data_IF_602778131031
#
_entry.id   IF_602778131031
#
_cell.length_a   1.000
_cell.length_b   1.000
_cell.length_c   1.000
_cell.angle_alpha   90.00
_cell.angle_beta   90.00
_cell.angle_gamma   90.00
#
_symmetry.space_group_name_H-M   'P 1'
#
loop_
_entity.id
_entity.type
_entity.pdbx_description
1 polymer ?
#
# COMPACT_ATOMS: atom_id res chain seq x y z
N UNK A 1 -22.97 -5.37 -2.88
CA UNK A 1 -21.94 -4.11 -2.99
C UNK A 1 -20.30 -3.86 -2.86
N UNK A 2 -20.46 -4.33 -1.28
CA UNK A 2 -19.21 -4.64 -0.73
C UNK A 2 -18.44 -5.26 -1.92
N UNK A 3 -18.57 -6.43 -2.36
CA UNK A 3 -17.56 -7.35 -3.42
C UNK A 3 -16.72 -6.34 -4.54
N UNK A 4 -18.29 -5.68 -5.04
CA UNK A 4 -18.01 -5.14 -6.18
C UNK A 4 -17.18 -3.48 -6.21
N UNK A 5 -17.22 -3.08 -4.68
CA UNK A 5 -16.41 -2.05 -5.04
C UNK A 5 -14.71 -2.51 -4.57
N UNK A 6 -14.50 -4.16 -3.50
CA UNK A 6 -13.20 -4.38 -3.67
C UNK A 6 -13.11 -4.67 -5.07
N UNK A 7 -13.17 -5.33 -5.58
CA UNK A 7 -12.57 -6.11 -7.20
C UNK A 7 -12.87 -4.20 -8.16
N UNK A 8 -13.45 -3.58 -8.41
CA UNK A 8 -13.23 -2.28 -9.48
C UNK A 8 -12.05 -1.96 -8.12
N UNK A 9 -11.88 -1.65 -6.74
CA UNK A 9 -11.13 -0.77 -6.50
C UNK A 9 -9.50 -1.54 -7.01
N UNK A 10 -9.60 -2.69 -6.56
CA UNK A 10 -8.43 -3.75 -7.33
C UNK A 10 -8.24 -2.69 -8.60
N UNK A 11 -9.19 -2.67 -9.90
CA UNK A 11 -8.97 -2.84 -10.95
C UNK A 11 -8.31 -1.35 -11.31
N UNK A 12 -9.31 -0.31 -10.77
CA UNK A 12 -9.21 0.86 -10.85
C UNK A 12 -7.28 1.03 -10.45
N UNK A 13 -7.01 0.66 -9.29
CA UNK A 13 -5.55 0.74 -8.49
C UNK A 13 -4.95 0.11 -9.70
N UNK A 14 -4.84 -1.24 -10.60
CA UNK A 14 -4.20 -1.91 -11.23
C UNK A 14 -4.04 -1.12 -12.81
N UNK A 15 -5.41 -0.09 -12.81
CA UNK A 15 -5.40 0.85 -14.41
C UNK A 15 -4.60 2.17 -14.06
N UNK A 16 -4.37 2.45 -12.87
CA UNK A 16 -3.82 3.38 -12.48
C UNK A 16 -1.94 3.71 -12.94
N UNK A 17 -1.74 1.97 -12.33
CA UNK A 17 -0.61 1.72 -11.82
C UNK A 17 0.45 1.09 -13.52
N UNK A 18 -1.10 0.72 -14.21
CA UNK A 18 -0.11 0.80 -15.76
C UNK A 18 -0.32 1.97 -16.51
N UNK A 19 -0.83 2.99 -16.37
CA UNK A 19 -0.75 4.35 -17.14
C UNK A 19 0.38 4.96 -16.65
N UNK A 20 0.31 5.22 -14.77
CA UNK A 20 1.52 5.15 -14.23
C UNK A 20 2.89 4.97 -15.15
N UNK A 21 3.07 3.48 -15.34
CA UNK A 21 4.15 3.19 -16.00
C UNK A 21 3.99 3.21 -17.53
N UNK A 22 3.40 3.71 -18.43
CA UNK A 22 3.74 4.60 -19.05
C UNK A 22 4.25 5.86 -19.11
N UNK A 23 4.06 6.29 -18.06
CA UNK A 23 5.03 7.53 -17.92
C UNK A 23 6.38 7.92 -17.45
N UNK A 24 6.42 6.17 -16.20
CA UNK A 24 7.44 6.12 -15.68
C UNK A 24 7.86 4.91 -15.60
N UNK A 25 8.97 4.09 -16.74
CA UNK A 25 9.01 2.83 -16.64
C UNK A 25 9.26 1.90 -15.09
N UNK A 26 9.02 1.21 -14.92
CA UNK A 26 9.05 0.07 -14.08
C UNK A 26 10.62 -0.45 -14.34
N UNK A 27 11.15 -0.38 -12.21
CA UNK A 27 12.71 -0.23 -12.85
C UNK A 27 13.05 -2.27 -11.59
N UNK A 28 13.85 -2.49 -11.31
CA UNK A 28 14.06 -3.62 -10.52
C UNK A 28 13.67 -2.85 -9.22
N UNK A 29 13.74 -1.75 -8.64
CA UNK A 29 13.53 -1.20 -7.44
C UNK A 29 12.09 -1.29 -7.02
N UNK A 30 11.56 -1.31 -8.16
CA UNK A 30 9.43 -1.10 -8.10
C UNK A 30 9.33 -2.58 -7.60
N UNK A 31 10.39 -3.46 -8.63
CA UNK A 31 10.10 -5.41 -8.28
C UNK A 31 10.26 -5.38 -6.72
N UNK A 32 11.47 -4.91 -6.20
CA UNK A 32 11.60 -5.30 -4.54
C UNK A 32 10.68 -4.74 -3.84
N UNK A 33 10.14 -3.30 -3.73
CA UNK A 33 8.97 -2.80 -3.35
C UNK A 33 7.99 -3.54 -3.52
N UNK A 34 7.67 -3.91 -3.99
CA UNK A 34 6.17 -5.13 -5.09
C UNK A 34 6.49 -6.54 -4.01
N UNK A 35 7.73 -7.07 -3.93
CA UNK A 35 7.51 -8.55 -3.75
C UNK A 35 8.16 -8.12 -1.78
N UNK A 36 8.88 -7.09 -1.42
CA UNK A 36 8.62 -6.47 0.05
C UNK A 36 7.48 -6.00 0.72
N UNK A 37 6.86 -5.53 -0.30
CA UNK A 37 5.18 -4.76 0.49
C UNK A 37 4.33 -5.96 0.30
N UNK A 38 4.27 -7.49 -0.13
CA UNK A 38 3.02 -8.06 -0.38
C UNK A 38 3.48 -9.04 0.81
N UNK A 39 5.10 -9.30 1.69
CA UNK A 39 5.54 -10.36 2.52
C UNK A 39 5.23 -9.29 4.21
N UNK A 40 5.05 -8.25 3.94
CA UNK A 40 5.19 -6.81 4.89
C UNK A 40 3.54 -7.31 5.53
N UNK A 41 2.66 -6.65 4.03
CA UNK A 41 1.58 -6.53 3.87
C UNK A 41 0.60 -7.73 4.46
N UNK A 42 0.76 -9.14 4.12
CA UNK A 42 0.51 -10.63 4.66
C UNK A 42 0.33 -10.96 6.12
N UNK A 43 1.92 -10.47 6.37
CA UNK A 43 2.23 -10.67 7.90
C UNK A 43 1.49 -9.78 8.89
N UNK A 44 1.41 -8.55 8.60
CA UNK A 44 0.99 -7.32 8.86
C UNK A 44 -0.56 -7.72 8.93
N UNK A 45 -1.85 -8.22 8.03
CA UNK A 45 -2.92 -8.67 7.93
C UNK A 45 -3.37 -9.89 8.45
N UNK A 46 -2.33 -10.63 8.18
CA UNK A 46 -2.94 -11.79 9.63
C UNK A 46 -2.24 -11.89 11.05
N UNK A 47 -1.82 -11.05 11.72
CA UNK A 47 -1.50 -10.81 12.80
C UNK A 47 -2.65 -9.67 13.00
N UNK A 48 -2.79 -8.75 12.61
CA UNK A 48 -4.11 -8.23 13.26
C UNK A 48 -5.66 -8.34 12.87
N UNK A 49 -5.51 -8.74 11.71
CA UNK A 49 -7.12 -8.77 11.09
C UNK A 49 -7.33 -10.90 11.61
N UNK A 50 -6.63 -11.57 11.37
CA UNK A 50 -7.10 -13.10 11.93
C UNK A 50 -6.57 -13.23 12.74
N UNK A 51 -5.68 -13.11 13.42
CA UNK A 51 -4.95 -13.72 15.11
C UNK A 51 -5.65 -12.68 16.18
N UNK A 52 -5.65 -11.29 15.80
CA UNK A 52 -5.92 -10.41 16.96
C UNK A 52 -7.70 -9.97 16.56
N UNK A 53 -8.08 -10.45 15.38
CA UNK A 53 -9.66 -10.22 15.48
C UNK A 53 -9.60 -9.02 14.94
N UNK A 54 -9.69 -8.10 14.69
CA UNK A 54 -9.09 -6.60 14.81
C UNK A 54 -10.47 -6.01 13.82
N UNK A 55 -10.27 -6.58 12.43
CA UNK A 55 -10.70 -6.24 11.33
C UNK A 55 -11.27 -7.23 10.40
N UNK A 56 -12.00 -7.61 9.74
CA UNK A 56 -12.11 -8.73 8.72
C UNK A 56 -12.74 -8.01 7.30
N UNK A 57 -12.49 -8.47 6.08
CA UNK A 57 -12.51 -8.29 4.90
C UNK A 57 -14.15 -8.74 4.01
N UNK A 58 -14.75 -7.84 3.87
CA UNK A 58 -16.67 -8.25 3.47
C UNK A 58 -17.38 -9.31 4.32
N UNK A 59 -16.85 -10.24 5.02
CA UNK A 59 -17.20 -11.45 5.32
C UNK A 59 -16.24 -11.68 6.60
N UNK A 60 -16.81 -12.46 7.69
CA UNK A 60 -15.63 -13.40 8.67
C UNK A 60 -15.23 -14.27 7.99
N UNK A 61 -15.42 -15.61 7.09
CA UNK A 61 -15.58 -17.11 6.91
C UNK A 61 -14.58 -16.97 5.22
N UNK A 62 -14.80 -15.92 4.70
CA UNK A 62 -13.87 -15.69 3.49
C UNK A 62 -12.97 -14.62 3.80
N UNK A 63 -12.62 -14.11 4.43
CA UNK A 63 -11.86 -12.76 4.88
C UNK A 63 -10.50 -12.89 4.37
N UNK A 64 -9.66 -13.98 4.97
CA UNK A 64 -8.69 -14.36 4.57
C UNK A 64 -8.10 -14.25 2.72
N UNK A 65 -9.54 -14.57 2.26
CA UNK A 65 -8.80 -15.16 0.57
C UNK A 65 -9.14 -13.36 0.06
N UNK A 66 -9.82 -12.60 0.69
CA UNK A 66 -9.98 -10.94 0.60
C UNK A 66 -8.25 -10.23 0.63
N UNK A 67 -8.35 -10.67 2.37
CA UNK A 67 -6.89 -10.12 2.82
C UNK A 67 -5.56 -10.62 1.58
N UNK A 68 -5.71 -11.93 1.40
CA UNK A 68 -4.41 -12.47 0.63
C UNK A 68 -4.79 -11.75 -0.85
N UNK A 69 -5.80 -11.16 -1.37
CA UNK A 69 -5.83 -10.86 -2.97
C UNK A 69 -5.43 -9.29 -2.80
N UNK A 70 -5.74 -8.71 -1.64
CA UNK A 70 -5.19 -6.76 -1.68
C UNK A 70 -3.71 -6.59 -1.06
N UNK A 71 -3.08 -8.20 -0.40
CA UNK A 71 -1.84 -8.03 0.04
C UNK A 71 -0.91 -8.35 -1.07
N UNK A 72 -1.57 -9.09 -2.04
CA UNK A 72 -1.19 -9.55 -2.93
C UNK A 72 -0.84 -8.47 -4.31
N UNK A 73 -2.03 -7.98 -4.75
CA UNK A 73 -2.09 -6.85 -5.64
C UNK A 73 -2.59 -5.87 -5.64
N UNK A 74 -3.28 -5.20 -4.61
CA UNK A 74 -3.86 -3.72 -3.93
C UNK A 74 -2.84 -2.87 -3.68
N UNK A 75 -1.94 -4.15 -1.74
CA UNK A 75 -1.17 -2.51 -1.39
C UNK A 75 0.58 -2.77 -2.26
N UNK A 76 0.69 -3.77 -3.26
CA UNK A 76 2.14 -3.52 -3.83
C UNK A 76 1.62 -2.51 -4.93
N UNK A 77 0.72 -2.91 -5.71
CA UNK A 77 0.50 -1.61 -6.85
C UNK A 77 0.66 -0.15 -6.14
N UNK A 78 -0.26 -0.13 -5.09
CA UNK A 78 -0.06 1.25 -4.59
C UNK A 78 1.18 1.87 -4.18
N UNK A 79 1.77 0.71 -3.20
CA UNK A 79 3.31 1.19 -3.00
C UNK A 79 4.43 1.85 -4.72
N UNK A 80 3.87 0.26 -5.04
CA UNK A 80 4.53 1.02 -6.57
C UNK A 80 4.07 2.38 -7.13
N UNK A 81 2.75 3.06 -7.11
CA UNK A 81 2.76 3.78 -7.64
C UNK A 81 3.42 5.12 -6.78
N UNK A 82 3.54 5.06 -5.09
CA UNK A 82 4.25 6.00 -4.69
C UNK A 82 5.60 5.83 -4.72
N UNK A 83 6.22 4.91 -5.09
CA UNK A 83 7.79 5.46 -5.52
C UNK A 83 8.47 5.84 -6.78
N UNK A 84 7.34 5.82 -8.22
CA UNK A 84 6.96 5.90 -9.27
C UNK A 84 6.85 7.19 -9.27
N UNK A 85 6.14 8.49 -8.21
CA UNK A 85 6.17 9.48 -8.49
C UNK A 85 6.88 10.67 -7.32
N UNK A 86 7.93 9.27 -6.13
CA UNK A 86 8.24 10.10 -5.36
C UNK A 86 9.69 10.93 -5.52
N UNK A 87 9.40 12.45 -5.25
CA UNK A 87 10.51 13.46 -5.32
C UNK A 87 11.64 13.13 -5.15
N UNK A 88 12.95 13.98 -5.82
CA UNK A 88 14.10 13.76 -5.29
C UNK A 88 14.47 14.51 -4.08
N UNK A 89 14.08 15.54 -3.75
CA UNK A 89 14.17 16.97 -2.52
C UNK A 89 13.23 16.23 -1.40
N UNK A 90 13.84 16.45 -0.43
CA UNK A 90 13.34 16.48 0.98
C UNK A 90 12.05 16.55 1.24
N UNK A 91 12.35 18.04 1.15
CA UNK A 91 11.19 18.97 1.03
C UNK A 91 9.55 18.33 0.35
N UNK A 92 9.62 18.13 -0.85
CA UNK A 92 8.73 17.74 -1.81
C UNK A 92 8.53 16.66 -1.21
N UNK A 93 8.94 15.13 -1.02
CA UNK A 93 9.38 14.15 -0.67
C UNK A 93 8.27 14.29 0.68
N UNK A 94 8.78 14.71 1.52
CA UNK A 94 7.57 15.07 2.82
C UNK A 94 6.03 14.87 2.39
N UNK A 95 5.71 16.50 2.01
CA UNK A 95 4.63 16.96 1.13
C UNK A 95 3.77 15.65 0.35
N UNK A 96 4.50 15.32 -0.61
CA UNK A 96 3.93 14.20 -1.16
C UNK A 96 3.60 12.97 -0.36
N UNK A 97 4.29 12.55 0.78
CA UNK A 97 4.12 11.42 1.62
C UNK A 97 3.28 11.40 2.64
N UNK A 98 2.72 12.62 2.61
CA UNK A 98 1.89 13.37 3.61
C UNK A 98 0.62 13.39 3.03
N UNK A 99 0.66 14.09 1.30
CA UNK A 99 -0.83 13.41 0.74
C UNK A 99 -0.62 12.37 0.24
N UNK A 100 -0.36 11.69 0.09
CA UNK A 100 -0.60 10.06 0.13
C UNK A 100 -0.91 9.36 1.30
N UNK A 101 -0.41 9.61 2.18
CA UNK A 101 -0.92 8.86 3.73
C UNK A 101 -2.52 9.65 3.83
N UNK A 102 -2.46 10.88 3.54
CA UNK A 102 -4.07 11.47 3.75
C UNK A 102 -4.85 10.82 2.67
N UNK A 103 -4.80 10.50 1.25
CA UNK A 103 -5.12 9.69 0.24
C UNK A 103 -5.61 8.47 0.48
N UNK A 104 -4.45 7.43 1.92
CA UNK A 104 -5.01 6.19 1.82
C UNK A 104 -5.89 6.38 2.91
N UNK A 105 -6.01 7.04 3.64
CA UNK A 105 -7.07 7.51 4.84
C UNK A 105 -8.27 7.58 4.00
N UNK A 106 -8.43 8.37 3.22
CA UNK A 106 -10.07 8.47 2.76
C UNK A 106 -9.81 7.28 1.88
N UNK A 107 -9.12 6.15 1.24
CA UNK A 107 -9.33 5.08 0.60
C UNK A 107 -9.74 4.65 1.83
N UNK A 108 -9.55 4.17 2.63
CA UNK A 108 -9.89 3.30 4.20
C UNK A 108 -11.10 3.89 4.55
N UNK A 109 -11.20 5.17 4.55
CA UNK A 109 -12.72 5.85 4.78
C UNK A 109 -13.92 5.08 4.03
N UNK A 110 -13.37 4.68 2.80
CA UNK A 110 -14.47 4.56 1.79
C UNK A 110 -14.91 3.03 1.54
N UNK A 111 -13.14 2.01 2.35
CA UNK A 111 -13.58 1.21 2.18
C UNK A 111 -14.36 0.40 3.32
N UNK A 112 -14.44 1.18 4.51
CA UNK A 112 -15.56 1.27 5.52
C UNK A 112 -16.83 1.68 5.09
N UNK A 113 -17.33 2.46 4.44
CA UNK A 113 -18.77 3.28 4.58
C UNK A 113 -19.21 1.94 3.33
N UNK A 114 -18.33 1.40 2.49
CA UNK A 114 -18.33 0.55 1.51
C UNK A 114 -18.69 -1.08 2.33
N UNK A 115 -18.39 -1.20 3.49
CA UNK A 115 -18.41 -2.19 4.49
C UNK A 115 -17.29 -3.89 3.64
N UNK A 116 -16.60 -2.67 2.82
CA UNK A 116 -15.55 -3.82 2.44
C UNK A 116 -14.62 -4.54 3.56
N UNK A 117 -14.18 -3.71 4.51
CA UNK A 117 -13.27 -4.12 5.49
C UNK A 117 -14.61 -2.92 6.69
N UNK A 118 -13.93 -3.81 7.50
CA UNK A 118 -15.17 -3.93 8.90
C UNK A 118 -14.70 -4.07 10.46
N UNK A 119 -14.17 -3.06 10.82
CA UNK A 119 -13.66 -3.15 12.27
C UNK A 119 -14.58 -3.64 13.48
N UNK A 120 -14.10 -4.38 13.88
CA UNK A 120 -14.39 -5.15 14.93
C UNK A 120 -13.57 -4.49 16.36
N UNK A 121 -12.25 -4.26 16.49
CA UNK A 121 -11.45 -3.87 17.62
C UNK A 121 -10.51 -2.90 16.91
N UNK A 122 -10.35 -2.80 15.62
CA UNK A 122 -9.85 -1.71 15.36
C UNK A 122 -10.28 -0.14 15.45
N UNK A 123 -9.31 0.66 15.93
CA UNK A 123 -9.58 2.07 15.80
C UNK A 123 -8.87 2.97 14.64
N UNK A 124 -9.35 3.37 13.79
CA UNK A 124 -8.35 4.29 12.68
C UNK A 124 -8.12 5.32 13.23
N UNK A 125 -8.19 6.06 14.52
CA UNK A 125 -7.46 6.64 15.23
C UNK A 125 -7.39 6.46 16.41
N UNK A 126 -5.53 6.08 16.60
CA UNK A 126 -4.98 6.72 16.30
C UNK A 126 -4.11 5.11 14.94
N UNK A 127 -4.39 4.37 15.24
CA UNK A 127 -3.91 3.11 14.43
C UNK A 127 -3.76 3.03 12.95
N UNK A 128 -4.43 3.56 11.99
CA UNK A 128 -4.27 3.52 11.14
C UNK A 128 -3.05 4.66 10.74
N UNK A 129 -3.21 5.60 11.05
CA UNK A 129 -2.41 6.80 11.08
C UNK A 129 -1.04 6.58 11.33
N UNK A 130 -0.35 5.64 12.35
CA UNK A 130 0.84 5.03 12.66
C UNK A 130 1.14 3.70 11.55
N UNK A 131 0.34 3.04 11.14
CA UNK A 131 0.61 1.92 10.50
C UNK A 131 0.98 2.79 8.54
N UNK A 132 0.36 3.97 8.45
CA UNK A 132 0.83 4.40 7.38
C UNK A 132 1.64 5.16 7.48
N UNK A 133 1.96 5.78 8.80
CA UNK A 133 3.44 6.47 8.82
C UNK A 133 4.83 5.20 8.56
N UNK A 134 4.40 4.04 9.46
CA UNK A 134 5.39 3.32 9.41
C UNK A 134 5.68 2.57 8.16
N UNK A 135 4.31 2.02 7.00
CA UNK A 135 4.83 1.84 5.71
C UNK A 135 5.62 2.72 4.95
N UNK A 136 5.23 3.78 5.39
CA UNK A 136 5.70 4.70 3.71
C UNK A 136 6.97 5.08 4.86
N UNK A 137 6.98 5.04 5.59
CA UNK A 137 8.48 4.99 6.00
C UNK A 137 9.11 4.07 5.95
N UNK A 138 9.52 2.79 5.62
CA UNK A 138 9.98 1.49 5.61
C UNK A 138 10.05 2.03 4.03
N UNK A 139 8.90 2.01 3.06
CA UNK A 139 9.11 2.21 1.39
C UNK A 139 10.25 2.69 1.57
N UNK A 140 9.99 4.10 1.81
CA UNK A 140 11.10 5.70 1.02
C UNK A 140 12.20 5.32 1.69
N UNK A 141 12.45 4.33 3.04
CA UNK A 141 14.12 4.13 3.25
C UNK A 141 14.63 3.01 2.16
N UNK A 142 13.62 2.18 2.06
CA UNK A 142 14.01 0.64 1.21
C UNK A 142 14.13 1.73 -0.13
N UNK A 143 13.37 2.08 -0.66
CA UNK A 143 13.52 3.06 -2.19
C UNK A 143 14.42 3.80 -2.32
N UNK A 144 15.00 4.62 -1.48
CA UNK A 144 16.17 5.77 -1.12
C UNK A 144 17.78 4.79 -1.40
N UNK A 145 17.51 3.96 -0.08
CA UNK A 145 18.59 2.83 -0.04
C UNK A 145 19.45 2.18 -1.66
N UNK A 146 18.58 1.46 -2.01
CA UNK A 146 18.35 1.03 -3.57
C UNK A 146 18.80 2.14 -4.69
N UNK A 147 18.17 3.31 -4.59
CA UNK A 147 18.75 4.54 -5.18
C UNK A 147 20.10 5.00 -5.25
N UNK A 148 20.45 4.92 -3.81
CA UNK A 148 22.02 5.75 -3.76
C UNK A 148 23.03 4.32 -3.90
N UNK A 149 22.13 2.98 -4.27
CA UNK A 149 23.42 2.68 -4.78
C UNK A 149 23.56 1.99 -6.40
N UNK A 150 22.79 2.59 -6.83
CA UNK A 150 22.65 2.96 -8.29
C UNK A 150 23.93 3.49 -8.66
N UNK A 151 24.54 4.66 -7.89
CA UNK A 151 25.77 5.24 -8.12
C UNK A 151 26.71 4.62 -7.69
N UNK A 152 26.76 3.88 -6.89
CA UNK A 152 28.16 2.90 -6.74
C UNK A 152 28.71 1.76 -7.54
N UNK A 153 27.73 1.23 -8.71
CA UNK A 153 27.77 0.14 -9.45
C UNK A 153 27.86 0.45 -10.76
N UNK A 154 27.94 1.95 -11.41
CA UNK A 154 28.45 2.84 -12.61
C UNK A 154 29.22 4.01 -11.55
N UNK A 155 30.86 3.75 -11.83
CA UNK A 155 32.07 4.59 -11.83
C UNK A 155 31.82 4.78 -13.22
N UNK A 156 30.84 6.03 -13.75
CA UNK A 156 31.55 6.88 -14.81
C UNK A 156 33.08 6.76 -14.91
#
# INVERSE_FOLDING_TARGET
>A
MQLVFFYVSIIAVLLVLAICSFFKPLDFRSYVIAVTSIAYSLVYEVILGEYYGLYYYINEKDSIIYIVLAGIILYPALNIIYVLFLPKEMKKTLIYTVFWMVAMVIFEYFSLVSKTIVFTGWKPIPWSIITYIATYLWVYTLYRYMSNRKYMLNPS
#
